data_IF_268344613126
#
_entry.id   IF_268344613126
#
_cell.length_a   1.000
_cell.length_b   1.000
_cell.length_c   1.000
_cell.angle_alpha   90.00
_cell.angle_beta   90.00
_cell.angle_gamma   90.00
#
_symmetry.space_group_name_H-M   'P 1'
#
loop_
_entity.id
_entity.type
_entity.pdbx_description
1 polymer ?
#
# COMPACT_ATOMS: atom_id res chain seq x y z
N UNK A 1 -19.84 -3.10 -17.93
CA UNK A 1 -19.18 -2.05 -18.82
C UNK A 1 -18.05 -2.18 -18.77
N UNK A 2 -17.32 -2.48 -19.90
CA UNK A 2 -15.56 -2.35 -20.00
C UNK A 2 -15.21 -1.39 -19.96
N UNK A 3 -13.84 -0.80 -19.31
CA UNK A 3 -13.41 0.21 -18.71
C UNK A 3 -12.78 1.21 -20.21
N UNK A 4 -13.41 2.37 -20.27
CA UNK A 4 -12.58 3.17 -21.40
C UNK A 4 -10.47 3.48 -20.94
N UNK A 5 -10.41 2.43 -21.61
CA UNK A 5 -8.38 2.18 -21.26
C UNK A 5 -8.02 3.29 -21.55
N UNK A 6 -8.60 4.65 -22.29
CA UNK A 6 -7.56 5.85 -22.33
C UNK A 6 -7.94 6.55 -21.43
N UNK A 7 -9.03 6.66 -20.32
CA UNK A 7 -9.13 7.48 -19.22
C UNK A 7 -9.04 6.80 -18.13
N UNK A 8 -9.26 5.52 -18.05
CA UNK A 8 -9.03 4.95 -16.93
C UNK A 8 -7.70 4.00 -16.10
N UNK A 9 -6.99 4.00 -16.83
CA UNK A 9 -5.74 3.36 -17.02
C UNK A 9 -4.92 4.31 -16.50
N UNK A 10 -4.01 3.88 -15.25
CA UNK A 10 -2.93 5.12 -14.41
C UNK A 10 -1.74 3.92 -14.42
N UNK A 11 -0.50 4.80 -14.75
CA UNK A 11 0.76 4.21 -14.89
C UNK A 11 1.46 3.85 -13.68
N UNK A 12 1.83 3.12 -13.12
CA UNK A 12 2.49 2.50 -11.96
C UNK A 12 3.68 3.47 -11.58
N UNK A 13 4.59 4.32 -11.17
CA UNK A 13 5.76 3.98 -11.24
C UNK A 13 6.69 3.24 -11.62
N UNK A 14 7.75 3.82 -12.40
CA UNK A 14 8.67 2.96 -12.79
C UNK A 14 10.05 2.51 -12.08
N UNK A 15 10.07 3.32 -11.05
CA UNK A 15 10.94 2.90 -9.70
C UNK A 15 10.89 1.89 -9.40
N UNK A 16 9.57 1.26 -9.18
CA UNK A 16 8.80 0.15 -8.08
C UNK A 16 8.28 -0.88 -9.27
N UNK A 17 8.39 -1.04 -10.70
CA UNK A 17 7.79 -1.89 -11.43
C UNK A 17 9.16 -2.21 -12.47
N UNK A 18 9.27 -3.40 -13.08
CA UNK A 18 10.28 -3.45 -14.06
C UNK A 18 9.42 -3.80 -15.28
N UNK A 19 8.00 -3.68 -15.35
CA UNK A 19 7.62 -4.24 -16.47
C UNK A 19 6.23 -3.52 -16.50
N UNK A 20 5.49 -3.55 -17.80
CA UNK A 20 4.74 -2.04 -17.73
C UNK A 20 2.88 -2.62 -16.88
N UNK A 21 2.83 -2.08 -15.52
CA UNK A 21 1.62 -2.61 -14.83
C UNK A 21 0.60 -1.69 -15.44
N UNK A 22 -0.51 -1.95 -15.12
CA UNK A 22 -1.38 -1.00 -15.24
C UNK A 22 -2.65 -1.16 -13.97
N UNK A 23 -2.57 -0.02 -13.27
CA UNK A 23 -3.27 0.24 -12.08
C UNK A 23 -4.99 1.04 -12.91
N UNK A 24 -6.37 1.03 -12.15
CA UNK A 24 -7.29 1.17 -12.97
C UNK A 24 -7.60 2.43 -11.67
N UNK A 25 -8.82 2.27 -10.81
CA UNK A 25 -9.05 3.57 -10.18
C UNK A 25 -7.82 3.64 -8.56
N UNK A 26 -7.32 2.47 -8.81
CA UNK A 26 -6.29 2.72 -7.40
C UNK A 26 -5.55 3.82 -7.51
N UNK A 27 -4.86 4.39 -6.66
CA UNK A 27 -4.30 5.82 -6.39
C UNK A 27 -2.38 4.81 -5.99
N UNK A 28 -1.75 5.16 -7.31
CA UNK A 28 -0.34 4.95 -7.32
C UNK A 28 -0.03 3.13 -7.94
N UNK A 29 -0.51 2.48 -6.84
CA UNK A 29 -0.20 1.00 -6.66
C UNK A 29 -1.72 0.24 -6.98
N UNK A 30 -1.76 -0.95 -7.59
CA UNK A 30 -2.47 -2.01 -7.35
C UNK A 30 -2.95 -2.39 -6.02
N UNK A 31 -1.94 -2.79 -5.13
CA UNK A 31 -2.19 -3.07 -3.59
C UNK A 31 -1.59 -2.00 -2.38
N UNK A 32 -1.64 -1.97 -1.55
CA UNK A 32 -1.35 -1.47 -0.30
C UNK A 32 -1.50 -2.42 0.73
N UNK A 33 0.06 -2.68 1.43
CA UNK A 33 0.03 -3.17 2.56
C UNK A 33 0.78 -2.33 3.55
N UNK A 34 0.38 -2.55 4.62
CA UNK A 34 0.86 -1.75 6.20
C UNK A 34 1.19 -2.93 7.16
N UNK A 35 2.00 -2.95 8.31
CA UNK A 35 1.72 -4.03 9.09
C UNK A 35 1.31 -3.28 10.44
N UNK A 36 0.66 -4.23 11.36
CA UNK A 36 0.14 -3.63 12.38
C UNK A 36 1.20 -2.46 13.52
N UNK A 37 1.93 -3.36 13.59
CA UNK A 37 3.38 -3.02 14.26
C UNK A 37 4.03 -1.25 13.91
N UNK A 38 3.67 -1.31 12.56
CA UNK A 38 4.03 0.46 12.07
C UNK A 38 2.68 0.87 12.68
N UNK A 39 1.78 0.88 12.42
CA UNK A 39 0.49 1.89 13.02
C UNK A 39 0.71 1.75 14.58
N UNK A 40 1.33 0.87 15.38
CA UNK A 40 0.78 1.09 16.69
C UNK A 40 2.74 1.97 16.66
N UNK A 41 3.50 1.99 16.25
CA UNK A 41 4.74 2.26 16.01
C UNK A 41 4.06 4.40 16.14
N UNK A 42 3.75 4.49 14.98
CA UNK A 42 2.89 5.84 14.62
C UNK A 42 2.06 6.13 15.78
N UNK A 43 1.27 5.53 16.27
CA UNK A 43 0.22 5.81 17.25
C UNK A 43 0.98 6.44 18.33
N UNK A 44 2.02 6.11 18.71
CA UNK A 44 2.85 6.28 19.94
C UNK A 44 3.49 7.35 19.71
N UNK A 45 3.64 8.28 18.61
CA UNK A 45 4.10 9.60 18.14
C UNK A 45 2.68 10.46 18.32
N UNK A 46 1.99 10.13 18.10
CA UNK A 46 0.52 10.95 18.18
C UNK A 46 -0.36 11.30 19.32
N UNK A 47 -0.58 12.39 19.32
CA UNK A 47 -1.87 12.54 20.64
C UNK A 47 -2.50 11.57 20.34
N UNK A 48 -3.68 11.53 19.84
CA UNK A 48 -4.62 10.81 19.32
C UNK A 48 -4.26 9.76 18.32
N UNK A 49 -4.70 8.47 18.55
CA UNK A 49 -4.10 7.46 18.04
C UNK A 49 -5.12 7.12 17.03
N UNK A 50 -4.69 7.28 15.64
CA UNK A 50 -5.52 6.75 14.44
C UNK A 50 -5.65 4.94 13.93
N UNK A 51 -7.00 4.78 13.63
CA UNK A 51 -7.63 3.47 13.40
C UNK A 51 -6.94 3.30 11.71
N UNK A 52 -6.50 2.10 11.95
CA UNK A 52 -5.89 1.35 10.36
C UNK A 52 -6.28 2.08 9.10
N UNK A 53 -8.18 1.73 8.96
CA UNK A 53 -9.05 2.21 7.86
C UNK A 53 -8.35 3.74 7.03
N UNK A 54 -7.57 4.59 7.88
CA UNK A 54 -6.84 5.83 7.36
C UNK A 54 -6.35 5.97 6.58
N UNK A 55 -5.89 4.78 6.27
CA UNK A 55 -4.42 4.24 5.32
C UNK A 55 -4.95 3.19 4.22
N UNK A 56 -6.33 2.64 4.28
CA UNK A 56 -6.91 1.91 3.44
C UNK A 56 -5.83 1.09 2.42
N UNK A 57 -5.38 -0.07 3.45
CA UNK A 57 -4.82 -1.23 3.07
C UNK A 57 -5.48 -1.90 2.49
N UNK A 58 -4.67 -2.77 1.59
CA UNK A 58 -5.37 -4.04 0.62
C UNK A 58 -4.71 -5.11 1.62
N UNK A 59 -3.50 -5.40 2.08
CA UNK A 59 -3.21 -5.98 3.29
C UNK A 59 -2.99 -5.88 4.24
N UNK A 60 -3.81 -6.27 5.29
CA UNK A 60 -2.69 -6.34 6.74
C UNK A 60 -1.84 -7.28 7.47
N UNK A 61 -0.67 -7.10 7.92
CA UNK A 61 0.12 -8.07 8.39
C UNK A 61 0.50 -7.56 9.71
N UNK A 62 0.43 -8.64 10.45
CA UNK A 62 1.20 -8.51 12.19
C UNK A 62 2.63 -9.80 12.36
N UNK A 63 3.20 -9.49 13.39
CA UNK A 63 4.22 -10.33 13.91
C UNK A 63 5.43 -9.88 13.30
N UNK A 64 5.82 -8.72 12.92
CA UNK A 64 7.04 -8.21 12.39
C UNK A 64 7.19 -7.18 13.33
N UNK A 65 8.90 -6.20 12.78
CA UNK A 65 9.36 -5.31 13.51
C UNK A 65 8.76 -4.18 12.89
N UNK A 66 8.55 -3.34 13.37
CA UNK A 66 7.91 -1.77 12.92
C UNK A 66 8.63 -1.32 11.76
N UNK A 67 7.48 -0.89 10.30
CA UNK A 67 8.26 -0.69 9.07
C UNK A 67 9.06 -1.74 8.36
N UNK A 68 9.14 -2.91 8.97
CA UNK A 68 9.75 -3.90 8.12
C UNK A 68 9.46 -4.33 6.67
N UNK A 69 7.98 -3.94 6.61
CA UNK A 69 7.25 -4.05 5.75
C UNK A 69 8.07 -3.13 4.29
N UNK A 70 8.67 -1.91 4.19
CA UNK A 70 9.87 -1.42 3.26
C UNK A 70 10.43 -1.83 2.65
N UNK A 71 10.89 -3.09 3.37
CA UNK A 71 12.64 -3.10 3.13
C UNK A 71 11.93 -5.05 2.25
N UNK A 72 10.73 -5.15 2.41
CA UNK A 72 10.21 -6.58 1.57
C UNK A 72 10.50 -6.67 0.19
N UNK A 73 10.96 -7.59 -0.36
CA UNK A 73 10.76 -7.19 -1.77
C UNK A 73 9.99 -8.71 -2.35
N UNK A 74 10.03 -9.76 -1.97
CA UNK A 74 9.26 -10.90 -2.03
C UNK A 74 8.30 -11.14 -0.48
N UNK A 75 6.96 -11.35 -1.08
CA UNK A 75 6.22 -12.08 -0.13
C UNK A 75 5.54 -13.36 -0.75
N UNK A 76 5.69 -14.86 -0.05
CA UNK A 76 5.29 -15.90 -0.69
C UNK A 76 4.10 -16.48 0.29
#
# INVERSE_FOLDING_TARGET
MFPNAATEVRKVDPDYVQEQHQTFFSDGYPFLLVSQESLDALNKLLEEPIPMNRFRPNILVEGCEPYSEDLWRDIK
#
